data_IF_480064070919
#
_entry.id   IF_480064070919
#
_cell.length_a   1.000
_cell.length_b   1.000
_cell.length_c   1.000
_cell.angle_alpha   90.00
_cell.angle_beta   90.00
_cell.angle_gamma   90.00
#
_symmetry.space_group_name_H-M   'P 1'
#
loop_
_entity.id
_entity.type
_entity.pdbx_description
1 polymer ?
#
# COMPACT_ATOMS: atom_id res chain seq x y z
N UNK A 1 3.38 6.62 -3.88
CA UNK A 1 2.85 5.97 -2.53
C UNK A 1 3.73 5.73 -1.88
N UNK A 2 3.03 5.62 -0.70
CA UNK A 2 3.93 5.09 0.78
C UNK A 2 4.49 3.89 0.73
N UNK A 3 5.75 4.06 1.11
CA UNK A 3 6.46 2.49 1.31
C UNK A 3 6.03 1.30 1.81
N UNK A 4 5.04 1.86 2.54
CA UNK A 4 4.21 0.55 3.86
C UNK A 4 2.69 0.97 3.16
N UNK A 5 2.08 0.05 3.07
CA UNK A 5 0.53 0.20 2.72
C UNK A 5 -0.29 -0.20 4.25
N UNK A 6 -1.18 0.27 4.27
CA UNK A 6 -2.41 0.12 5.69
C UNK A 6 -2.48 -1.53 5.09
N UNK A 7 -2.42 -2.65 5.50
CA UNK A 7 -2.88 -4.15 5.15
C UNK A 7 -1.99 -5.17 5.21
N UNK A 8 -2.41 -6.53 5.58
CA UNK A 8 -1.55 -7.82 5.96
C UNK A 8 -1.41 -8.16 4.48
N UNK A 9 -0.21 -8.75 4.81
CA UNK A 9 0.57 -9.13 3.34
C UNK A 9 -0.70 -11.28 3.14
N UNK A 10 -1.51 -10.94 2.22
CA UNK A 10 -1.69 -12.00 1.76
C UNK A 10 -0.95 -13.08 1.30
N UNK A 11 -0.83 -14.10 2.71
CA UNK A 11 0.38 -15.30 2.54
C UNK A 11 -0.48 -16.07 2.46
N UNK A 12 -1.07 -16.45 1.16
CA UNK A 12 -1.90 -17.47 0.02
C UNK A 12 -0.47 -18.24 -0.39
N UNK A 13 -0.56 -19.53 0.16
CA UNK A 13 0.54 -20.32 -0.32
C UNK A 13 2.24 -20.33 -0.53
N UNK A 14 2.57 -19.27 0.63
CA UNK A 14 4.06 -19.79 1.30
C UNK A 14 3.79 -20.83 2.18
N UNK A 15 4.76 -21.90 2.00
CA UNK A 15 4.62 -23.07 2.53
C UNK A 15 5.64 -22.59 3.74
N UNK A 16 5.35 -22.62 4.53
CA UNK A 16 6.19 -21.66 6.25
C UNK A 16 7.05 -23.48 6.70
N UNK A 17 7.55 -23.15 6.44
CA UNK A 17 9.00 -24.20 6.74
C UNK A 17 8.69 -23.44 8.43
N UNK A 18 9.07 -24.26 9.42
CA UNK A 18 8.91 -24.02 10.56
C UNK A 18 10.76 -23.13 10.97
N UNK A 19 10.65 -22.27 11.05
CA UNK A 19 12.48 -21.51 11.34
C UNK A 19 12.23 -21.18 12.85
N UNK A 20 12.90 -21.68 13.79
CA UNK A 20 13.38 -21.75 15.11
C UNK A 20 13.30 -20.63 16.01
N UNK A 21 13.09 -20.19 17.25
CA UNK A 21 13.12 -19.30 18.34
C UNK A 21 14.08 -18.17 18.51
N UNK A 22 13.70 -17.53 18.67
CA UNK A 22 14.12 -15.69 19.38
C UNK A 22 15.03 -14.84 18.24
N UNK A 23 14.16 -14.38 17.60
CA UNK A 23 14.55 -12.93 16.92
C UNK A 23 13.04 -11.88 17.01
N UNK A 24 13.00 -10.42 16.90
CA UNK A 24 12.53 -10.04 16.83
C UNK A 24 11.46 -10.17 15.28
N UNK A 25 10.08 -10.25 15.57
CA UNK A 25 10.01 -11.14 14.84
C UNK A 25 9.17 -9.86 13.64
N UNK A 26 9.78 -9.08 12.73
CA UNK A 26 9.90 -8.18 12.07
C UNK A 26 8.49 -8.55 11.19
N UNK A 27 7.39 -8.17 11.51
CA UNK A 27 6.31 -8.07 10.71
C UNK A 27 6.36 -7.85 9.03
N UNK A 28 6.08 -8.86 8.18
CA UNK A 28 6.60 -8.41 6.97
C UNK A 28 5.49 -7.02 6.61
N UNK A 29 6.60 -6.27 5.70
CA UNK A 29 5.95 -5.30 5.25
C UNK A 29 4.98 -4.95 4.24
N UNK A 30 3.81 -4.68 4.15
CA UNK A 30 3.08 -4.56 2.73
C UNK A 30 3.43 -3.94 2.25
N UNK A 31 3.91 -3.63 1.18
CA UNK A 31 3.90 -2.96 -0.39
C UNK A 31 3.57 -3.12 -1.09
N UNK A 32 3.25 -2.44 -2.44
CA UNK A 32 2.52 -2.20 -3.41
C UNK A 32 3.11 -4.24 -4.18
N UNK A 33 4.81 -4.06 -4.34
CA UNK A 33 4.62 -5.17 -5.14
C UNK A 33 4.22 -6.72 -4.18
N UNK A 34 3.67 -6.61 -2.76
CA UNK A 34 3.44 -7.68 -1.88
C UNK A 34 1.76 -8.25 -2.07
N UNK A 35 1.12 -7.31 -2.92
CA UNK A 35 -0.39 -7.22 -3.18
C UNK A 35 -0.21 -8.04 -4.64
N UNK A 36 -1.73 -8.82 -4.64
CA UNK A 36 -1.97 -9.50 -5.55
C UNK A 36 -2.29 -8.34 -6.35
N UNK A 37 -2.31 -8.90 -8.00
CA UNK A 37 -3.06 -8.16 -8.81
C UNK A 37 -4.44 -7.75 -9.10
N UNK A 38 -4.96 -6.70 -9.14
CA UNK A 38 -6.49 -6.70 -9.10
C UNK A 38 -7.01 -5.13 -8.91
N UNK A 39 -8.19 -5.01 -8.08
CA UNK A 39 -8.70 -3.97 -7.43
C UNK A 39 -8.58 -4.09 -5.88
N UNK A 40 -7.66 -2.07 -6.19
CA UNK A 40 -7.28 -1.98 -4.73
C UNK A 40 -7.85 -0.93 -4.17
N UNK A 41 -8.23 -0.11 -5.12
CA UNK A 41 -9.75 0.78 -4.11
C UNK A 41 -9.80 1.96 -5.07
N UNK A 42 -10.23 3.08 -4.80
CA UNK A 42 -11.19 3.98 -5.42
C UNK A 42 -10.32 5.24 -5.17
N UNK A 43 -10.16 6.23 -5.93
CA UNK A 43 -9.73 7.41 -6.00
C UNK A 43 -11.28 8.23 -5.89
N UNK A 44 -11.20 9.36 -5.17
CA UNK A 44 -12.08 10.18 -4.71
C UNK A 44 -12.45 11.58 -4.86
N UNK A 45 -13.01 12.68 -5.20
CA UNK A 45 -12.83 13.85 -5.61
C UNK A 45 -13.99 14.24 -4.83
N UNK A 46 -13.49 15.18 -3.82
CA UNK A 46 -14.37 15.68 -2.80
C UNK A 46 -14.92 16.95 -3.66
N UNK A 47 -16.22 17.52 -3.02
CA UNK A 47 -16.83 18.58 -3.18
C UNK A 47 -16.06 20.31 -3.26
N UNK A 48 -15.06 20.08 -2.26
CA UNK A 48 -14.31 20.81 -1.64
C UNK A 48 -12.84 21.27 -2.79
N UNK A 49 -12.75 19.98 -3.77
CA UNK A 49 -11.43 20.24 -4.83
C UNK A 49 -10.63 19.39 -4.06
N UNK A 50 -10.64 18.66 -2.97
CA UNK A 50 -9.70 17.45 -2.45
C UNK A 50 -9.67 16.45 -3.26
N UNK A 51 -8.46 15.56 -3.66
CA UNK A 51 -8.40 14.48 -3.30
C UNK A 51 -8.15 13.49 -2.70
N UNK A 52 -8.50 12.20 -2.75
CA UNK A 52 -8.24 11.47 -1.73
C UNK A 52 -7.99 9.81 -2.55
N UNK A 53 -7.46 8.58 -2.41
CA UNK A 53 -7.28 7.37 -2.44
C UNK A 53 -8.25 6.57 -1.28
N UNK A 54 -8.83 5.99 -1.10
CA UNK A 54 -9.24 5.25 0.02
C UNK A 54 -9.10 3.57 -0.64
N UNK A 55 -7.94 2.83 0.16
CA UNK A 55 -7.44 1.56 0.16
C UNK A 55 -8.17 0.69 1.62
N UNK A 56 -9.22 -0.30 1.08
CA UNK A 56 -10.16 -1.01 2.21
C UNK A 56 -10.93 0.35 3.32
N UNK A 57 -10.42 0.16 4.43
CA UNK A 57 -11.23 1.40 5.34
C UNK A 57 -9.54 2.83 5.37
N UNK A 58 -9.21 3.02 4.78
CA UNK A 58 -8.29 3.66 4.86
C UNK A 58 -8.04 5.16 3.80
N UNK A 59 -8.06 5.90 4.22
CA UNK A 59 -8.08 7.55 3.14
C UNK A 59 -7.21 8.18 3.09
N UNK A 60 -5.85 8.08 2.10
CA UNK A 60 -5.36 8.41 1.81
C UNK A 60 -4.79 9.95 0.93
N UNK A 61 -4.84 11.40 1.31
CA UNK A 61 -5.15 12.61 0.97
C UNK A 61 -4.04 12.25 -0.43
N UNK A 62 -4.45 12.92 -1.50
CA UNK A 62 -3.69 13.01 -2.95
C UNK A 62 -3.60 14.50 -3.44
N UNK A 63 -2.17 15.11 -3.34
CA UNK A 63 -1.78 16.08 -3.35
C UNK A 63 -1.45 16.07 -4.83
N UNK A 64 -1.11 17.59 -5.55
CA UNK A 64 0.07 17.43 -6.59
C UNK A 64 1.49 17.77 -5.80
N UNK A 65 2.39 16.84 -6.84
CA UNK A 65 3.63 16.36 -6.08
C UNK A 65 4.74 17.58 -7.29
N UNK A 66 5.77 17.63 -7.54
CA UNK A 66 6.84 18.75 -8.27
C UNK A 66 6.42 18.24 -9.73
N UNK A 67 6.44 19.48 -10.39
CA UNK A 67 5.89 19.54 -11.58
C UNK A 67 6.99 19.65 -11.92
N UNK A 68 7.43 18.33 -12.93
CA UNK A 68 8.24 18.15 -13.96
C UNK A 68 8.30 19.16 -15.06
N UNK A 69 9.48 20.25 -15.83
CA UNK A 69 9.38 20.87 -16.47
C UNK A 69 10.18 20.50 -17.90
N UNK A 70 10.88 19.59 -17.35
CA UNK A 70 11.64 18.76 -18.57
C UNK A 70 11.02 17.54 -18.97
N UNK A 71 11.03 16.64 -20.14
CA UNK A 71 11.14 14.99 -20.56
C UNK A 71 11.44 14.41 -19.30
N UNK A 72 10.25 13.69 -19.04
CA UNK A 72 10.25 12.50 -18.20
C UNK A 72 10.93 10.85 -18.53
#
# INVERSE_FOLDING_TARGET
>A
FPTILPGTVDTGDIKKEPSDENSPTEQPKCTLSSLKDGYLGKLRIHKSGKASIRLGENDLTVNLGIQATCRQ
#
